data_IF_719138774836
#
_entry.id   IF_719138774836
#
_cell.length_a   1.000
_cell.length_b   1.000
_cell.length_c   1.000
_cell.angle_alpha   90.00
_cell.angle_beta   90.00
_cell.angle_gamma   90.00
#
_symmetry.space_group_name_H-M   'P 1'
#
loop_
_entity.id
_entity.type
_entity.pdbx_description
1 polymer ?
#
# COMPACT_ATOMS: atom_id res chain seq x y z
N UNK A 1 -23.27 -24.00 -2.05
CA UNK A 1 -22.41 -23.09 -2.17
C UNK A 1 -22.30 -21.82 -0.97
N UNK A 2 -21.58 -21.65 -0.19
CA UNK A 2 -21.07 -21.09 0.55
C UNK A 2 -21.02 -20.07 0.59
N UNK A 3 -21.44 -18.86 0.48
CA UNK A 3 -20.89 -17.72 0.29
C UNK A 3 -20.50 -17.27 1.59
N UNK A 4 -19.25 -16.78 1.41
CA UNK A 4 -18.40 -16.69 2.72
C UNK A 4 -18.72 -15.11 2.58
N UNK A 5 -19.48 -14.79 3.59
CA UNK A 5 -19.94 -13.26 3.76
C UNK A 5 -18.00 -12.57 4.43
N UNK A 6 -17.35 -12.15 3.87
CA UNK A 6 -16.33 -11.69 4.30
C UNK A 6 -16.58 -10.38 5.33
N UNK A 7 -15.90 -10.46 6.56
CA UNK A 7 -16.65 -9.91 7.80
C UNK A 7 -16.41 -8.46 7.18
N UNK A 8 -17.26 -7.58 7.19
CA UNK A 8 -17.29 -5.94 7.28
C UNK A 8 -16.29 -5.58 8.67
N UNK A 9 -15.47 -5.11 7.98
CA UNK A 9 -14.51 -4.14 8.96
C UNK A 9 -15.27 -3.44 10.17
N UNK A 10 -14.94 -3.75 11.03
CA UNK A 10 -15.41 -3.08 12.21
C UNK A 10 -15.19 -1.19 12.52
N UNK A 11 -13.96 -0.97 11.75
CA UNK A 11 -13.07 0.39 11.21
C UNK A 11 -13.23 0.49 10.26
N UNK A 12 -14.52 1.54 9.27
CA UNK A 12 -14.27 1.92 8.24
C UNK A 12 -14.34 3.23 8.31
N UNK A 13 -14.59 4.05 6.96
CA UNK A 13 -14.10 5.35 6.34
C UNK A 13 -14.72 5.59 4.99
N UNK A 14 -15.76 6.23 4.74
CA UNK A 14 -16.13 6.59 3.13
C UNK A 14 -15.24 7.76 2.75
N UNK A 15 -14.09 8.15 3.06
CA UNK A 15 -13.28 9.39 2.55
C UNK A 15 -12.64 8.85 1.24
N UNK A 16 -12.52 9.38 0.54
CA UNK A 16 -11.45 9.49 -0.71
C UNK A 16 -10.24 10.11 -0.49
N UNK A 17 -9.07 9.85 -0.49
CA UNK A 17 -7.78 9.87 -0.61
C UNK A 17 -7.54 10.99 -1.51
N UNK A 18 -8.21 10.69 -3.21
CA UNK A 18 -7.79 11.08 -3.99
C UNK A 18 -8.82 12.42 -4.27
N UNK A 19 -9.89 12.74 -3.70
CA UNK A 19 -10.58 13.74 -4.12
C UNK A 19 -9.49 15.06 -3.87
N UNK A 20 -9.52 15.97 -4.95
CA UNK A 20 -8.65 17.28 -5.05
C UNK A 20 -8.61 17.86 -3.60
N UNK A 21 -9.44 18.37 -3.14
CA UNK A 21 -9.58 18.99 -1.87
C UNK A 21 -8.58 17.99 -1.24
N UNK A 22 -8.52 16.82 -0.85
CA UNK A 22 -7.68 16.24 0.05
C UNK A 22 -6.67 15.95 0.06
N UNK A 23 -6.37 16.13 -1.47
CA UNK A 23 -4.76 16.45 -2.11
C UNK A 23 -4.07 17.50 -1.97
N UNK A 24 -5.08 18.80 -1.66
CA UNK A 24 -4.63 19.70 -1.54
C UNK A 24 -4.09 20.47 -0.31
N UNK A 25 -5.17 19.31 0.92
CA UNK A 25 -5.06 19.79 2.47
C UNK A 25 -5.08 17.77 3.07
N UNK A 26 -4.07 17.03 3.16
CA UNK A 26 -4.51 15.63 3.51
C UNK A 26 -4.23 15.70 4.90
N UNK A 27 -3.47 16.43 5.58
CA UNK A 27 -3.34 16.36 6.78
C UNK A 27 -4.59 16.15 7.97
N UNK A 28 -5.36 17.22 7.66
CA UNK A 28 -6.74 17.08 8.63
C UNK A 28 -7.47 15.67 8.45
N UNK A 29 -7.41 14.80 6.93
CA UNK A 29 -7.93 13.37 6.66
C UNK A 29 -7.01 12.31 7.65
N UNK A 30 -6.24 12.86 7.02
CA UNK A 30 -4.87 11.80 8.31
C UNK A 30 -5.10 11.89 9.46
N UNK A 31 -5.39 12.64 10.23
CA UNK A 31 -5.68 12.79 11.57
C UNK A 31 -6.99 12.37 11.89
N UNK A 32 -8.03 12.16 11.16
CA UNK A 32 -9.18 11.65 11.31
C UNK A 32 -9.14 10.41 11.49
N UNK A 33 -8.16 9.74 10.44
CA UNK A 33 -7.93 8.35 10.04
C UNK A 33 -7.30 8.16 11.40
N UNK A 34 -6.50 8.89 12.01
CA UNK A 34 -5.28 8.46 12.86
C UNK A 34 -6.30 8.07 14.26
N UNK A 35 -7.59 8.92 14.17
CA UNK A 35 -8.13 9.03 15.23
C UNK A 35 -8.96 7.46 15.58
N UNK A 36 -9.63 7.01 14.35
CA UNK A 36 -10.35 5.85 14.38
C UNK A 36 -9.67 4.21 14.69
N UNK A 37 -8.37 4.30 14.29
CA UNK A 37 -7.78 2.93 14.73
C UNK A 37 -5.90 2.92 13.65
N UNK A 38 -5.65 1.94 14.41
CA UNK A 38 -4.47 0.92 13.58
C UNK A 38 -4.69 0.91 12.18
N UNK A 39 -5.85 0.59 11.73
CA UNK A 39 -6.46 -0.12 10.36
C UNK A 39 -7.70 0.83 10.36
N UNK A 40 -7.74 0.96 9.20
CA UNK A 40 -8.90 1.64 8.59
C UNK A 40 -9.75 1.15 7.20
N UNK A 41 -10.41 0.52 6.87
CA UNK A 41 -10.86 0.53 5.94
C UNK A 41 -11.82 1.58 4.78
N UNK A 42 -10.38 1.60 3.65
CA UNK A 42 -11.30 2.65 2.97
C UNK A 42 -12.63 2.52 1.98
N UNK A 43 -13.50 2.94 1.98
CA UNK A 43 -14.45 2.24 1.35
C UNK A 43 -14.70 2.91 -0.28
N UNK A 44 -14.26 3.92 -0.35
CA UNK A 44 -14.19 4.17 -1.57
C UNK A 44 -13.25 3.31 -2.47
N UNK A 45 -11.80 2.72 -2.02
CA UNK A 45 -11.24 2.56 -2.39
C UNK A 45 -10.32 0.98 -2.19
N UNK A 46 -11.74 0.26 -1.38
CA UNK A 46 -11.82 -1.08 -0.90
C UNK A 46 -10.55 -1.08 -0.74
N UNK A 47 -9.75 -1.14 -0.02
CA UNK A 47 -8.86 -0.82 0.01
C UNK A 47 -8.82 -0.94 1.87
N UNK A 48 -7.32 -1.27 2.57
CA UNK A 48 -6.93 -0.70 4.05
C UNK A 48 -5.87 0.64 4.33
N UNK A 49 -5.76 1.83 4.79
CA UNK A 49 -5.43 2.27 5.19
C UNK A 49 -4.21 2.16 6.59
N UNK A 50 -2.98 2.32 6.84
CA UNK A 50 -2.53 2.00 7.93
C UNK A 50 -1.89 3.91 8.23
N UNK A 51 -3.25 4.23 9.04
CA UNK A 51 -2.81 6.06 9.44
C UNK A 51 -1.45 6.21 10.11
N UNK A 52 -0.72 5.58 11.08
CA UNK A 52 0.01 5.63 12.11
C UNK A 52 1.77 4.98 11.80
N UNK A 53 2.68 5.70 11.60
CA UNK A 53 3.81 5.02 11.35
C UNK A 53 4.37 3.80 12.02
N UNK A 54 4.19 3.13 13.29
CA UNK A 54 4.43 2.22 13.25
C UNK A 54 3.63 1.11 12.87
N UNK A 55 2.82 0.70 12.36
CA UNK A 55 1.77 0.08 11.64
C UNK A 55 2.40 0.05 10.20
N UNK A 56 2.54 1.34 9.58
CA UNK A 56 3.12 1.00 8.28
C UNK A 56 4.72 0.75 8.13
N UNK A 57 5.87 1.40 9.09
CA UNK A 57 6.75 0.30 9.16
C UNK A 57 6.70 -0.74 9.95
N UNK A 58 6.06 -1.77 10.27
CA UNK A 58 5.97 -2.81 10.52
C UNK A 58 5.50 -3.49 9.51
N UNK A 59 4.39 -3.30 8.64
CA UNK A 59 3.51 -3.71 7.39
C UNK A 59 5.66 -4.06 6.22
N UNK A 60 5.78 -2.11 6.00
CA UNK A 60 6.93 -2.28 5.19
C UNK A 60 7.83 -3.32 5.58
N UNK A 61 8.21 -3.50 6.68
CA UNK A 61 9.71 -4.36 7.16
C UNK A 61 9.09 -6.19 6.59
N UNK A 62 7.52 -6.76 6.43
CA UNK A 62 7.03 -7.86 6.64
C UNK A 62 6.73 -8.19 5.15
N UNK A 63 7.35 -8.61 4.04
CA UNK A 63 7.05 -8.73 2.45
C UNK A 63 6.79 -10.07 2.58
N UNK A 64 6.64 -11.03 3.47
CA UNK A 64 6.13 -12.00 3.54
C UNK A 64 4.41 -11.82 3.54
N UNK A 65 4.55 -11.42 4.58
CA UNK A 65 2.88 -10.76 4.47
C UNK A 65 1.74 -10.12 3.78
N UNK A 66 3.13 -9.05 3.12
CA UNK A 66 2.86 -7.83 2.75
C UNK A 66 3.44 -7.44 1.69
N UNK A 67 2.82 -8.44 0.31
CA UNK A 67 3.77 -8.72 -0.81
C UNK A 67 3.78 -7.32 -2.18
N UNK A 68 4.77 -7.33 -2.60
CA UNK A 68 4.25 -6.36 -3.53
C UNK A 68 4.26 -6.81 -4.92
N UNK A 69 3.81 -8.30 -5.25
CA UNK A 69 3.66 -8.63 -6.76
C UNK A 69 2.65 -8.80 -7.04
N UNK A 70 1.41 -8.56 -6.62
CA UNK A 70 -0.30 -8.45 -6.84
C UNK A 70 -0.13 -7.07 -7.14
N UNK A 71 0.30 -6.05 -6.69
CA UNK A 71 -0.18 -4.83 -6.94
C UNK A 71 0.47 -3.59 -6.03
N UNK A 72 0.78 -2.11 -6.27
CA UNK A 72 1.38 -0.90 -5.83
C UNK A 72 0.11 -0.02 -6.45
N UNK A 73 -1.01 -0.09 -6.57
CA UNK A 73 -1.92 0.48 -7.01
C UNK A 73 -2.91 0.42 -6.36
N UNK A 74 -4.06 1.02 -6.61
CA UNK A 74 -5.23 1.12 -5.91
C UNK A 74 -5.79 0.33 -6.89
N UNK A 75 -6.31 0.40 -8.07
CA UNK A 75 -6.94 0.00 -9.35
C UNK A 75 -6.11 -0.80 -10.26
N UNK A 76 -6.97 -1.84 -11.52
CA UNK A 76 -6.14 -2.55 -11.88
C UNK A 76 -5.55 -2.25 -12.64
N UNK A 77 -5.70 -0.85 -13.40
CA UNK A 77 -5.18 -0.19 -14.92
C UNK A 77 -3.63 0.10 -14.69
N UNK A 78 -3.65 0.66 -13.29
CA UNK A 78 -2.08 0.89 -12.83
C UNK A 78 -1.37 -0.05 -12.45
N UNK A 79 -2.04 -1.27 -11.99
CA UNK A 79 -1.12 -2.44 -11.36
C UNK A 79 -0.78 -3.43 -12.72
N UNK A 80 -1.50 -3.45 -13.68
CA UNK A 80 -0.79 -3.84 -15.35
C UNK A 80 0.35 -3.13 -15.71
N UNK A 81 0.20 -2.07 -15.26
CA UNK A 81 1.59 -0.93 -15.73
C UNK A 81 3.30 -1.11 -15.44
N UNK A 82 2.76 -1.66 -13.89
CA UNK A 82 3.88 -1.57 -13.09
C UNK A 82 4.26 -3.12 -12.37
N UNK A 83 3.34 -3.82 -12.44
CA UNK A 83 3.70 -5.25 -12.45
C UNK A 83 5.01 -6.44 -13.44
N UNK A 84 4.30 -5.77 -14.60
CA UNK A 84 5.40 -6.48 -15.94
C UNK A 84 6.68 -6.47 -15.79
N UNK A 85 7.26 -5.42 -15.00
CA UNK A 85 8.96 -5.18 -15.63
C UNK A 85 9.16 -4.05 -14.69
N UNK A 86 8.59 -4.00 -13.27
CA UNK A 86 9.21 -3.29 -12.55
C UNK A 86 10.20 -4.40 -11.23
N UNK A 87 11.14 -3.90 -10.49
CA UNK A 87 11.97 -4.23 -9.57
C UNK A 87 10.94 -3.62 -7.96
N UNK A 88 10.29 -3.11 -8.14
CA UNK A 88 9.23 -2.84 -7.31
C UNK A 88 7.78 -3.64 -6.68
N UNK A 89 7.62 -4.48 -8.14
CA UNK A 89 6.92 -5.28 -8.12
C UNK A 89 6.88 -7.13 -7.65
N UNK A 90 8.07 -6.90 -7.38
CA UNK A 90 8.68 -8.61 -6.70
C UNK A 90 9.32 -8.65 -5.67
N UNK A 91 8.99 -9.81 -5.09
CA UNK A 91 9.45 -10.10 -3.76
C UNK A 91 10.64 -11.25 -3.52
N UNK A 92 10.93 -11.31 -2.47
CA UNK A 92 12.19 -13.02 -2.12
C UNK A 92 13.18 -12.66 -2.64
N UNK A 93 13.63 -14.09 -3.53
CA UNK A 93 15.08 -13.84 -4.50
C UNK A 93 15.15 -13.36 -5.28
N UNK A 94 13.97 -13.08 -5.92
CA UNK A 94 13.61 -12.24 -7.98
C UNK A 94 14.32 -10.71 -7.12
N UNK A 95 13.49 -10.10 -6.50
CA UNK A 95 13.70 -8.95 -5.68
C UNK A 95 14.87 -8.83 -5.08
N UNK A 96 15.69 -9.78 -4.50
CA UNK A 96 17.08 -9.49 -3.66
C UNK A 96 18.03 -9.85 -5.53
N UNK A 97 17.83 -10.34 -6.47
CA UNK A 97 18.66 -10.32 -7.52
C UNK A 97 18.67 -9.21 -8.21
N UNK A 98 17.86 -9.00 -8.50
CA UNK A 98 16.81 -7.54 -9.44
C UNK A 98 18.15 -6.21 -8.49
N UNK A 99 17.30 -6.45 -7.25
CA UNK A 99 17.74 -4.73 -6.48
C UNK A 99 19.62 -4.75 -6.21
N UNK A 100 20.58 -6.16 -6.42
CA UNK A 100 21.48 -5.68 -6.31
C UNK A 100 22.01 -5.46 -6.95
N UNK A 101 21.95 -5.36 -8.43
CA UNK A 101 22.30 -4.46 -9.97
C UNK A 101 21.62 -3.52 -9.85
N UNK A 102 20.77 -3.01 -9.50
CA UNK A 102 20.02 -1.37 -9.33
C UNK A 102 20.81 -0.32 -8.31
N UNK A 103 20.98 -1.40 -6.79
CA UNK A 103 21.55 -0.55 -5.96
C UNK A 103 23.26 -0.49 -6.32
N UNK A 104 24.33 -1.10 -7.12
CA UNK A 104 25.14 -1.00 -7.48
C UNK A 104 25.33 0.27 -8.62
N UNK A 105 24.37 0.47 -9.15
CA UNK A 105 24.15 1.18 -10.12
C UNK A 105 23.49 3.01 -9.70
N UNK A 106 23.16 3.15 -8.62
CA UNK A 106 22.82 4.36 -7.58
C UNK A 106 23.85 4.59 -6.58
N UNK A 107 24.85 3.62 -6.46
CA UNK A 107 25.74 4.15 -5.12
C UNK A 107 26.02 5.37 -5.93
N UNK A 108 26.54 6.22 -4.81
CA UNK A 108 27.40 7.64 -4.34
C UNK A 108 28.75 6.97 -5.78
N UNK A 109 29.26 7.93 -6.57
CA UNK A 109 30.42 7.87 -7.09
C UNK A 109 31.20 8.24 -6.62
N UNK A 110 32.50 7.92 -6.17
CA UNK A 110 33.65 7.63 -5.46
C UNK A 110 34.92 8.79 -6.70
#
# INVERSE_FOLDING_TARGET
>A
MSETTKPEPAISSPVDLFDDSVVADPYPTYAELRKLGPAVHLERANAWALPRYDAVKAALNDPETFSSVNGLHLNPEGNQWVTANSVLATDGLEHARLRRVLSKELAPRA
#
